data_IF_360611843265
#
_entry.id   IF_360611843265
#
_cell.length_a   1.000
_cell.length_b   1.000
_cell.length_c   1.000
_cell.angle_alpha   90.00
_cell.angle_beta   90.00
_cell.angle_gamma   90.00
#
_symmetry.space_group_name_H-M   'P 1'
#
loop_
_entity.id
_entity.type
_entity.pdbx_description
1 polymer ?
#
# COMPACT_ATOMS: atom_id res chain seq x y z
N UNK A 1 8.01 -3.04 -24.81
CA UNK A 1 9.50 -3.79 -24.57
C UNK A 1 10.06 -4.25 -25.54
N UNK A 2 11.27 -4.05 -25.90
CA UNK A 2 12.35 -4.78 -26.94
C UNK A 2 12.42 -6.33 -26.06
N UNK A 3 12.52 -7.51 -27.14
CA UNK A 3 12.75 -9.00 -26.81
C UNK A 3 13.92 -8.86 -25.42
N UNK A 4 14.81 -7.70 -25.99
CA UNK A 4 16.33 -7.81 -25.11
C UNK A 4 16.08 -7.06 -23.96
N UNK A 5 15.09 -6.36 -23.78
CA UNK A 5 14.60 -5.43 -22.40
C UNK A 5 13.59 -6.27 -21.89
N UNK A 6 13.32 -7.43 -22.29
CA UNK A 6 12.22 -8.23 -21.34
C UNK A 6 13.29 -9.54 -20.89
N UNK A 7 14.05 -9.92 -21.71
CA UNK A 7 15.24 -10.62 -21.05
C UNK A 7 16.20 -10.50 -20.22
N UNK A 8 16.36 -8.89 -20.03
CA UNK A 8 16.80 -8.20 -19.15
C UNK A 8 15.97 -7.72 -18.04
N UNK A 9 14.89 -7.72 -17.78
CA UNK A 9 13.64 -7.98 -16.71
C UNK A 9 13.68 -8.74 -16.19
N UNK A 10 13.59 -10.16 -17.07
CA UNK A 10 14.11 -11.90 -16.01
C UNK A 10 15.26 -11.82 -15.31
N UNK A 11 16.77 -11.46 -16.01
CA UNK A 11 17.31 -11.49 -15.61
C UNK A 11 17.43 -10.46 -14.10
N UNK A 12 16.98 -9.43 -13.80
CA UNK A 12 17.03 -8.41 -12.78
C UNK A 12 16.08 -9.06 -12.21
N UNK A 13 14.82 -9.98 -12.62
CA UNK A 13 14.18 -10.07 -11.74
C UNK A 13 14.88 -11.62 -10.58
N UNK A 14 15.45 -12.32 -11.38
CA UNK A 14 16.64 -12.89 -11.04
C UNK A 14 17.42 -12.69 -9.91
N UNK A 15 17.89 -11.62 -9.93
CA UNK A 15 18.80 -11.23 -9.20
C UNK A 15 18.30 -10.56 -8.16
N UNK A 16 17.33 -9.58 -8.22
CA UNK A 16 16.56 -9.26 -7.00
C UNK A 16 16.11 -10.16 -6.39
N UNK A 17 15.41 -11.43 -6.72
CA UNK A 17 15.22 -12.98 -5.55
C UNK A 17 15.94 -13.04 -5.13
N UNK A 18 17.37 -13.23 -5.53
CA UNK A 18 18.49 -13.85 -4.94
C UNK A 18 19.06 -13.14 -3.81
N UNK A 19 19.15 -11.56 -4.26
CA UNK A 19 19.49 -10.64 -3.00
C UNK A 19 18.51 -10.40 -2.23
N UNK A 20 17.39 -10.71 -2.44
CA UNK A 20 16.29 -10.92 -1.40
C UNK A 20 16.11 -11.76 -0.05
N UNK A 21 16.68 -13.33 -0.76
CA UNK A 21 16.85 -14.18 -0.17
C UNK A 21 17.82 -14.46 0.82
N UNK A 22 19.41 -13.78 0.29
CA UNK A 22 20.61 -13.99 0.59
C UNK A 22 20.89 -12.57 1.71
N UNK A 23 19.48 -11.56 1.48
CA UNK A 23 19.78 -10.57 2.67
C UNK A 23 20.67 -9.52 2.31
N UNK A 24 21.04 -9.19 0.81
CA UNK A 24 21.93 -8.76 0.12
C UNK A 24 21.14 -7.06 0.00
N UNK A 25 21.34 -6.65 1.10
CA UNK A 25 20.81 -4.72 1.51
C UNK A 25 21.33 -3.84 -0.10
N UNK A 26 22.79 -3.98 -0.08
CA UNK A 26 23.18 -2.83 -1.31
C UNK A 26 22.99 -3.17 -2.87
N UNK A 27 22.73 -4.53 -3.40
CA UNK A 27 22.03 -4.48 -4.33
C UNK A 27 20.69 -3.96 -4.34
N UNK A 28 19.64 -4.20 -3.39
CA UNK A 28 18.36 -3.54 -3.49
C UNK A 28 18.59 -2.15 -3.25
N UNK A 29 19.05 -1.03 -2.55
CA UNK A 29 19.39 -0.08 -2.49
C UNK A 29 19.86 0.30 -4.01
N UNK A 30 20.68 -0.05 -4.45
CA UNK A 30 21.19 0.40 -5.51
C UNK A 30 20.23 -0.20 -6.89
N UNK A 31 19.20 -0.85 -6.72
CA UNK A 31 18.32 -1.43 -7.70
C UNK A 31 17.43 0.25 -8.02
N UNK A 32 17.35 0.60 -6.76
CA UNK A 32 16.22 1.66 -6.46
C UNK A 32 16.59 3.10 -7.51
N UNK A 33 15.87 3.20 -8.46
CA UNK A 33 16.05 4.96 -9.01
C UNK A 33 15.34 6.05 -8.53
N UNK A 34 15.77 6.69 -7.96
CA UNK A 34 15.61 7.83 -7.21
C UNK A 34 14.70 9.05 -8.05
N UNK A 35 15.95 9.00 -9.08
CA UNK A 35 15.21 10.22 -10.15
C UNK A 35 13.82 9.59 -11.43
N UNK A 36 14.13 8.37 -11.29
CA UNK A 36 12.58 7.81 -12.32
C UNK A 36 11.60 8.08 -11.65
N UNK A 37 11.11 7.56 -9.95
CA UNK A 37 10.37 7.67 -8.95
C UNK A 37 9.90 9.30 -9.09
N UNK A 38 11.04 10.24 -8.77
CA UNK A 38 11.06 11.29 -9.05
C UNK A 38 10.22 12.15 -10.02
N UNK A 39 10.23 11.53 -11.21
CA UNK A 39 9.76 12.21 -12.81
C UNK A 39 8.50 11.35 -12.66
N UNK A 40 8.12 10.15 -11.81
CA UNK A 40 6.72 9.74 -11.76
C UNK A 40 5.94 10.53 -11.00
N UNK A 41 5.96 11.20 -9.99
CA UNK A 41 5.16 12.42 -9.60
C UNK A 41 4.64 13.46 -10.47
N UNK A 42 5.48 13.79 -11.35
CA UNK A 42 5.10 14.64 -12.52
C UNK A 42 5.15 16.00 -12.32
N UNK A 43 4.69 17.41 -13.20
CA UNK A 43 4.90 18.49 -13.10
C UNK A 43 4.46 18.70 -11.87
N UNK A 44 5.03 19.72 -11.12
CA UNK A 44 4.69 20.41 -9.56
C UNK A 44 4.67 21.58 -10.00
N UNK A 45 3.95 23.06 -9.59
CA UNK A 45 4.55 24.26 -9.58
C UNK A 45 5.52 24.23 -8.63
N UNK A 46 6.32 25.70 -8.89
CA UNK A 46 7.49 25.85 -7.53
C UNK A 46 7.28 26.02 -6.65
N UNK A 47 6.34 26.30 -5.88
CA UNK A 47 5.62 25.43 -4.27
C UNK A 47 5.67 24.24 -3.98
N UNK A 48 5.11 23.70 -5.13
CA UNK A 48 5.26 22.07 -5.20
C UNK A 48 6.01 21.30 -5.19
N UNK A 49 7.18 21.92 -5.96
CA UNK A 49 8.55 21.48 -5.69
C UNK A 49 9.41 21.66 -4.62
N UNK A 50 9.30 22.49 -3.88
CA UNK A 50 10.05 23.11 -2.77
C UNK A 50 9.12 22.08 -1.31
N UNK A 51 8.09 22.14 -1.35
CA UNK A 51 6.99 21.05 -0.92
C UNK A 51 7.53 19.70 -0.95
N UNK A 52 7.52 19.09 -1.76
CA UNK A 52 8.32 17.79 -2.65
C UNK A 52 9.21 17.51 -2.11
N UNK A 53 10.00 18.19 -2.39
CA UNK A 53 11.83 17.88 -1.79
C UNK A 53 11.84 17.93 -0.56
N UNK A 54 11.35 18.62 0.19
CA UNK A 54 11.22 18.59 1.84
C UNK A 54 10.90 17.08 2.09
N UNK A 55 9.85 16.66 1.62
CA UNK A 55 9.09 15.62 2.26
C UNK A 55 9.43 14.57 1.70
N UNK A 56 10.15 14.32 0.44
CA UNK A 56 10.70 13.23 -0.30
C UNK A 56 11.93 13.24 0.54
N UNK A 57 12.90 14.06 1.12
CA UNK A 57 14.66 14.00 1.56
C UNK A 57 13.81 13.86 2.81
N UNK A 58 13.17 14.19 3.17
CA UNK A 58 12.91 13.99 5.18
C UNK A 58 12.14 12.64 5.13
N UNK A 59 11.09 12.12 5.05
CA UNK A 59 10.31 10.92 5.48
C UNK A 59 10.17 9.84 3.87
N UNK A 60 10.05 10.48 2.53
CA UNK A 60 10.20 9.75 1.66
C UNK A 60 11.11 8.69 1.06
N UNK A 61 12.46 9.26 1.39
CA UNK A 61 13.28 8.57 0.62
C UNK A 61 13.64 7.13 1.57
N UNK A 62 13.80 7.90 3.09
CA UNK A 62 14.11 7.13 4.07
C UNK A 62 12.72 5.79 4.19
N UNK A 63 11.70 6.10 3.89
CA UNK A 63 10.62 5.38 4.03
C UNK A 63 10.67 4.02 2.61
N UNK A 64 11.13 4.51 1.95
CA UNK A 64 11.40 3.58 0.74
C UNK A 64 12.61 3.13 0.66
N UNK A 65 13.83 3.50 1.40
CA UNK A 65 15.22 2.52 1.66
C UNK A 65 14.54 1.45 2.84
N UNK A 66 13.69 2.24 4.09
CA UNK A 66 13.20 1.20 4.64
C UNK A 66 12.24 0.24 4.56
N UNK A 67 11.21 0.32 3.49
CA UNK A 67 10.28 -0.43 2.95
C UNK A 67 11.06 -1.84 2.34
N UNK A 68 12.06 -1.93 1.97
CA UNK A 68 12.86 -2.62 1.01
C UNK A 68 13.65 -3.60 2.25
N UNK A 69 13.99 -2.58 3.11
CA UNK A 69 14.71 -3.08 4.43
C UNK A 69 13.87 -4.09 5.27
N UNK A 70 12.66 -3.72 5.51
CA UNK A 70 11.57 -4.20 6.21
C UNK A 70 11.38 -5.76 5.97
N UNK A 71 11.42 -5.71 4.25
CA UNK A 71 10.96 -7.46 3.94
C UNK A 71 12.20 -8.12 4.05
N UNK A 72 13.39 -7.51 4.00
CA UNK A 72 14.52 -8.30 4.02
C UNK A 72 14.32 -9.42 5.57
N UNK A 73 14.44 -7.70 6.75
CA UNK A 73 14.25 -8.05 7.64
C UNK A 73 13.26 -9.17 8.52
N UNK A 74 12.06 -8.85 7.88
CA UNK A 74 11.14 -9.91 8.62
C UNK A 74 11.42 -11.27 7.87
N UNK A 75 12.22 -11.63 6.77
CA UNK A 75 12.48 -12.87 6.01
C UNK A 75 13.86 -13.16 6.82
N UNK A 76 14.86 -12.70 7.47
CA UNK A 76 15.98 -12.79 8.44
C UNK A 76 15.56 -13.52 9.35
N UNK A 77 14.52 -12.21 10.22
CA UNK A 77 14.70 -12.75 11.65
C UNK A 77 13.34 -12.95 12.08
N UNK A 78 12.74 -12.69 11.06
CA UNK A 78 10.92 -13.19 11.54
C UNK A 78 10.47 -14.85 11.24
N UNK A 79 11.14 -15.49 10.89
CA UNK A 79 10.89 -16.45 9.95
C UNK A 79 10.00 -16.65 8.49
N UNK A 80 10.07 -15.26 8.16
CA UNK A 80 8.50 -15.04 7.03
C UNK A 80 9.73 -15.67 5.77
N UNK A 81 8.94 -15.95 4.83
CA UNK A 81 9.02 -16.61 3.28
C UNK A 81 8.39 -15.33 2.73
N UNK A 82 9.40 -14.87 1.46
CA UNK A 82 9.11 -14.60 0.40
C UNK A 82 9.09 -15.45 -1.01
N UNK A 83 7.80 -15.09 -1.61
CA UNK A 83 7.97 -15.54 -2.54
C UNK A 83 7.46 -14.78 -3.65
N UNK A 84 7.92 -14.89 -5.26
CA UNK A 84 7.85 -14.40 -6.33
C UNK A 84 6.73 -14.99 -6.85
N UNK A 85 5.88 -13.92 -6.82
CA UNK A 85 4.24 -14.83 -7.41
C UNK A 85 4.47 -14.57 -9.28
N UNK A 86 4.64 -13.27 -9.56
CA UNK A 86 4.55 -13.08 -11.35
C UNK A 86 5.21 -11.93 -11.99
N UNK A 87 5.65 -11.80 -13.25
CA UNK A 87 6.04 -10.44 -13.34
C UNK A 87 5.17 -10.33 -14.83
N UNK A 88 4.98 -9.28 -14.76
CA UNK A 88 3.85 -8.58 -15.79
C UNK A 88 4.77 -7.98 -16.50
N UNK A 89 4.98 -8.41 -18.24
CA UNK A 89 5.10 -7.35 -18.97
C UNK A 89 4.45 -6.15 -19.31
N UNK A 90 4.57 -5.34 -19.77
CA UNK A 90 3.89 -4.20 -20.28
C UNK A 90 4.62 -3.22 -21.38
N UNK A 91 3.69 -2.82 -22.09
CA UNK A 91 4.36 -1.57 -23.53
C UNK A 91 5.87 -1.63 -22.98
N UNK A 92 5.72 -0.73 -21.68
CA UNK A 92 6.87 0.63 -21.11
C UNK A 92 7.49 0.25 -20.03
N UNK A 93 6.82 -0.77 -19.35
CA UNK A 93 7.99 -1.08 -17.47
C UNK A 93 7.13 -2.50 -17.52
N UNK A 94 7.75 -3.10 -16.42
CA UNK A 94 7.53 -4.11 -15.99
C UNK A 94 6.72 -4.37 -14.54
N UNK A 95 5.99 -5.75 -14.21
CA UNK A 95 5.39 -4.88 -12.73
C UNK A 95 5.83 -6.51 -12.27
N UNK A 96 7.05 -6.58 -10.97
CA UNK A 96 6.97 -7.83 -10.51
C UNK A 96 6.38 -7.55 -9.00
N UNK A 97 5.32 -8.98 -8.74
CA UNK A 97 4.74 -9.48 -7.24
C UNK A 97 5.34 -10.03 -6.56
N UNK A 98 5.40 -9.71 -5.34
CA UNK A 98 5.97 -10.60 -4.25
C UNK A 98 4.85 -10.68 -3.19
N UNK A 99 4.63 -11.99 -2.48
CA UNK A 99 4.22 -12.14 -1.52
C UNK A 99 4.83 -12.66 -0.32
N UNK A 100 5.04 -11.64 0.70
CA UNK A 100 6.01 -12.21 2.11
C UNK A 100 4.52 -13.02 3.30
N UNK A 101 5.33 -14.13 3.31
CA UNK A 101 3.69 -14.71 4.10
C UNK A 101 4.87 -15.25 6.06
N UNK A 102 3.92 -14.64 6.92
CA UNK A 102 5.08 -14.42 8.08
C UNK A 102 3.62 -14.97 9.25
N UNK A 103 3.90 -16.14 9.91
CA UNK A 103 2.93 -16.55 11.11
C UNK A 103 1.18 -16.24 11.39
N UNK A 104 1.02 -16.83 9.36
CA UNK A 104 -0.26 -16.66 9.12
C UNK A 104 -0.94 -15.59 8.48
N UNK A 105 -0.06 -14.47 8.55
CA UNK A 105 0.02 -13.24 7.81
C UNK A 105 0.83 -13.29 6.15
N UNK A 106 0.13 -12.25 5.15
CA UNK A 106 0.73 -12.39 3.81
C UNK A 106 0.71 -10.79 3.61
N UNK A 107 1.61 -10.34 3.19
CA UNK A 107 1.92 -8.95 2.78
C UNK A 107 2.00 -8.87 1.23
N UNK A 108 1.39 -8.49 0.40
CA UNK A 108 1.84 -8.31 -0.82
C UNK A 108 2.30 -6.86 -1.31
N UNK A 109 3.45 -7.14 -2.18
CA UNK A 109 4.24 -5.70 -2.41
C UNK A 109 4.61 -6.03 -4.14
N UNK A 110 3.94 -5.55 -5.03
CA UNK A 110 4.44 -4.54 -6.41
C UNK A 110 5.20 -3.78 -6.56
N UNK A 111 6.08 -4.07 -7.81
CA UNK A 111 7.32 -2.88 -7.81
C UNK A 111 6.86 -2.82 -9.06
N UNK A 112 7.27 -1.61 -9.42
CA UNK A 112 7.04 -1.15 -10.85
C UNK A 112 9.21 -1.25 -11.03
N UNK A 113 8.95 -1.84 -12.98
CA UNK A 113 10.31 -1.90 -13.29
C UNK A 113 10.29 -0.87 -14.44
N UNK A 114 11.22 -0.21 -14.27
CA UNK A 114 11.68 1.09 -16.04
C UNK A 114 12.95 0.51 -16.18
N UNK A 115 12.96 1.10 -17.86
CA UNK A 115 14.73 1.04 -18.07
C UNK A 115 14.97 2.32 -18.38
N UNK A 116 16.55 2.35 -17.61
CA UNK A 116 16.93 3.89 -17.79
C UNK A 116 18.46 3.27 -18.02
N UNK A 117 18.66 4.30 -19.20
CA UNK A 117 20.25 4.16 -19.64
C UNK A 117 20.77 2.75 -20.25
N UNK A 118 19.68 2.20 -20.56
CA UNK A 118 19.71 0.91 -21.27
C UNK A 118 19.78 -0.31 -20.13
N UNK A 119 19.40 -0.21 -18.51
CA UNK A 119 19.25 -1.20 -17.69
C UNK A 119 18.21 -1.03 -16.53
N UNK A 120 17.61 -2.46 -16.00
CA UNK A 120 16.52 -1.70 -15.59
C UNK A 120 16.69 -1.52 -13.97
N UNK A 121 15.55 -0.70 -13.84
CA UNK A 121 15.72 -0.22 -12.23
C UNK A 121 13.89 -0.21 -11.47
N UNK A 122 14.06 -0.57 -10.75
CA UNK A 122 12.91 -0.23 -9.42
C UNK A 122 12.59 1.15 -9.22
N UNK A 123 11.31 1.14 -9.71
CA UNK A 123 10.75 2.85 -9.98
C UNK A 123 9.85 3.13 -8.82
N UNK A 124 9.32 2.13 -8.33
CA UNK A 124 8.12 2.43 -8.12
C UNK A 124 6.95 1.41 -6.89
N UNK A 125 6.62 1.57 -6.19
CA UNK A 125 5.68 1.04 -5.23
C UNK A 125 4.38 0.49 -5.51
N UNK A 126 3.72 -0.13 -5.45
CA UNK A 126 2.41 -0.04 -5.85
C UNK A 126 1.44 -1.07 -4.24
N UNK A 127 0.70 0.12 -3.24
CA UNK A 127 0.20 0.13 -2.02
C UNK A 127 -1.13 -0.61 -2.82
N UNK A 128 -1.70 -1.98 -2.34
CA UNK A 128 -3.08 -3.20 -2.37
C UNK A 128 -3.75 -2.08 -1.93
N UNK A 129 -3.39 -1.31 -0.45
CA UNK A 129 -4.23 -0.60 0.72
C UNK A 129 -4.82 0.65 0.16
N UNK A 130 -4.34 1.26 -0.90
CA UNK A 130 -4.98 2.31 -1.35
C UNK A 130 -5.09 2.14 -2.84
N UNK A 131 -4.54 1.44 -3.53
CA UNK A 131 -5.31 0.61 -4.93
C UNK A 131 -4.57 1.66 -5.96
N UNK A 132 -3.09 2.24 -5.52
CA UNK A 132 -2.26 2.96 -6.08
C UNK A 132 -1.03 2.94 -6.33
N UNK A 133 -0.17 3.60 -6.95
CA UNK A 133 0.97 3.33 -6.84
C UNK A 133 1.58 4.90 -5.93
N UNK A 134 2.82 4.64 -5.42
CA UNK A 134 2.93 5.42 -4.28
C UNK A 134 3.79 6.44 -4.70
N UNK A 135 4.17 6.76 -6.03
CA UNK A 135 4.35 7.87 -6.74
C UNK A 135 3.26 9.08 -6.77
N UNK A 136 1.98 7.88 -6.68
CA UNK A 136 0.97 9.31 -7.28
C UNK A 136 0.37 9.47 -5.53
N UNK A 137 0.18 8.09 -4.48
CA UNK A 137 -0.27 8.85 -3.23
C UNK A 137 0.63 9.91 -2.51
N UNK A 138 1.93 10.17 -3.32
CA UNK A 138 3.02 11.18 -2.66
C UNK A 138 2.75 12.79 -3.14
N UNK A 139 2.08 12.21 -4.67
CA UNK A 139 1.81 13.65 -5.09
C UNK A 139 0.33 14.39 -4.75
N UNK A 140 -0.35 13.34 -4.40
CA UNK A 140 -1.65 13.53 -4.01
C UNK A 140 -1.71 14.60 -2.52
N UNK A 141 -0.61 13.73 -1.71
CA UNK A 141 -0.33 14.53 -0.42
C UNK A 141 0.63 15.54 -0.60
N UNK A 142 1.42 16.12 -1.21
CA UNK A 142 2.15 17.05 -1.91
C UNK A 142 0.76 18.40 -2.58
N UNK A 143 -0.36 17.97 -3.28
CA UNK A 143 -1.32 18.47 -3.81
C UNK A 143 -2.04 19.15 -2.49
N UNK A 144 -2.19 18.26 -1.72
CA UNK A 144 -3.01 18.69 -0.32
C UNK A 144 -2.14 19.52 0.82
N UNK A 145 -1.08 19.58 0.67
CA UNK A 145 -0.06 20.08 1.64
C UNK A 145 0.04 21.81 0.84
N UNK A 146 -0.31 21.92 -0.50
CA UNK A 146 -0.08 22.69 -0.84
C UNK A 146 -1.10 23.77 -1.10
N UNK A 147 -2.29 23.18 -1.43
CA UNK A 147 -3.67 23.35 -0.45
C UNK A 147 -4.13 24.09 0.82
N UNK A 148 -3.67 23.33 1.76
CA UNK A 148 -3.88 23.25 3.23
C UNK A 148 -2.76 23.39 3.68
N UNK A 149 -2.04 24.95 3.81
CA UNK A 149 -0.70 25.65 4.50
C UNK A 149 -0.67 25.06 5.96
N UNK A 150 0.32 25.33 6.55
CA UNK A 150 0.41 24.59 7.91
C UNK A 150 -0.28 26.15 8.78
N UNK A 151 -0.85 26.98 8.19
CA UNK A 151 -1.65 27.99 8.47
C UNK A 151 -3.28 27.43 8.52
N UNK A 152 -3.72 26.94 7.48
CA UNK A 152 -5.01 26.66 7.10
C UNK A 152 -5.79 25.86 8.28
N UNK A 153 -7.43 26.61 9.03
CA UNK A 153 -8.22 25.77 10.38
C UNK A 153 -8.17 24.68 9.82
N UNK A 154 -8.72 24.09 8.58
CA UNK A 154 -9.04 22.78 8.33
C UNK A 154 -7.79 21.65 8.64
N UNK A 155 -6.59 22.15 8.32
CA UNK A 155 -5.37 21.71 8.74
C UNK A 155 -5.00 21.34 10.11
N UNK A 156 -5.27 22.09 10.79
CA UNK A 156 -5.58 22.47 11.99
C UNK A 156 -6.38 21.25 12.61
N UNK A 157 -7.82 20.92 12.45
CA UNK A 157 -8.77 20.81 12.86
C UNK A 157 -8.37 19.21 12.48
N UNK A 158 -8.16 19.24 11.49
CA UNK A 158 -8.25 17.40 10.27
C UNK A 158 -6.72 16.60 11.38
N UNK A 159 -5.69 17.34 12.19
CA UNK A 159 -5.02 16.93 12.81
C UNK A 159 -4.97 16.66 14.17
N UNK A 160 -6.22 17.98 14.70
CA UNK A 160 -6.17 17.59 16.07
C UNK A 160 -7.42 16.48 15.97
N UNK A 161 -7.93 15.78 15.23
CA UNK A 161 -8.58 15.25 15.41
C UNK A 161 -8.30 13.57 14.92
N UNK A 162 -7.25 13.66 14.10
CA UNK A 162 -5.99 12.69 14.17
C UNK A 162 -5.31 12.28 14.94
N UNK A 163 -4.72 13.10 15.90
CA UNK A 163 -4.31 13.06 17.51
C UNK A 163 -5.23 12.56 18.75
N UNK A 164 -6.38 13.01 18.31
CA UNK A 164 -7.33 12.40 19.46
C UNK A 164 -7.69 11.26 19.00
N UNK A 165 -8.05 10.65 17.56
CA UNK A 165 -8.29 9.26 17.17
C UNK A 165 -7.35 8.49 17.44
N UNK A 166 -5.90 8.99 17.67
CA UNK A 166 -4.80 8.17 17.92
C UNK A 166 -4.63 7.76 19.70
N UNK A 167 -4.71 9.06 20.38
CA UNK A 167 -4.87 8.43 21.76
C UNK A 167 -5.77 7.89 22.56
N UNK A 168 -7.37 7.64 21.83
CA UNK A 168 -8.35 7.30 21.86
C UNK A 168 -7.89 5.09 21.11
N UNK A 169 -6.99 5.63 20.46
CA UNK A 169 -6.99 3.75 19.86
C UNK A 169 -6.44 3.19 20.94
N UNK A 170 -4.67 4.04 21.78
CA UNK A 170 -4.12 3.79 22.63
C UNK A 170 -4.51 3.32 24.11
N UNK A 171 -5.72 4.04 24.10
CA UNK A 171 -6.24 3.96 25.68
C UNK A 171 -7.90 2.97 25.44
N UNK A 172 -8.08 2.44 24.42
CA UNK A 172 -8.75 1.24 23.89
C UNK A 172 -10.20 1.55 24.15
N UNK A 173 -10.54 3.03 23.50
CA UNK A 173 -11.69 3.93 23.63
C UNK A 173 -12.21 4.25 22.09
N UNK A 174 -12.72 3.20 21.40
CA UNK A 174 -13.24 2.90 20.10
C UNK A 174 -14.26 3.98 19.86
N UNK A 175 -14.85 4.30 21.02
CA UNK A 175 -16.35 5.01 20.46
C UNK A 175 -15.87 6.76 20.39
N UNK A 176 -14.79 7.20 21.30
CA UNK A 176 -14.25 8.40 21.05
C UNK A 176 -12.99 8.65 19.51
N UNK A 177 -12.71 7.50 19.16
CA UNK A 177 -11.89 6.95 18.31
C UNK A 177 -11.94 7.15 16.81
N UNK A 178 -13.71 6.75 16.81
CA UNK A 178 -14.56 6.60 15.44
C UNK A 178 -15.08 8.13 15.55
N UNK A 179 -15.39 8.71 16.76
CA UNK A 179 -16.08 10.11 16.43
C UNK A 179 -14.84 11.03 16.26
N UNK A 180 -13.60 10.73 16.70
CA UNK A 180 -12.54 11.90 16.10
C UNK A 180 -12.06 11.45 14.66
N UNK A 181 -12.25 10.09 13.96
CA UNK A 181 -12.47 10.02 12.61
C UNK A 181 -13.38 10.54 11.76
N UNK A 182 -14.40 10.26 11.98
CA UNK A 182 -15.77 11.91 11.55
C UNK A 182 -15.47 13.31 11.39
N UNK A 183 -14.72 13.64 12.22
CA UNK A 183 -14.09 14.69 12.46
C UNK A 183 -13.42 15.30 10.66
N UNK A 184 -12.65 14.36 10.46
CA UNK A 184 -11.88 14.73 9.62
C UNK A 184 -12.64 15.31 8.13
N UNK A 185 -12.60 16.29 7.60
CA UNK A 185 -12.72 16.84 6.94
C UNK A 185 -12.49 16.20 5.53
N UNK A 186 -13.95 15.32 4.85
CA UNK A 186 -14.01 14.62 3.61
C UNK A 186 -12.66 15.01 2.22
N UNK A 187 -12.55 16.51 2.45
CA UNK A 187 -11.38 16.77 1.16
C UNK A 187 -9.81 16.82 1.70
N UNK A 188 -9.73 16.41 2.62
CA UNK A 188 -8.48 15.61 3.51
C UNK A 188 -8.10 14.49 3.59
N UNK A 189 -9.73 13.47 3.21
CA UNK A 189 -9.54 12.08 3.54
C UNK A 189 -8.67 11.52 1.97
N UNK A 190 -7.64 11.56 1.70
CA UNK A 190 -6.98 11.35 0.30
C UNK A 190 -6.48 9.56 -0.27
N UNK A 191 -6.44 9.26 0.64
CA UNK A 191 -6.29 7.51 0.88
C UNK A 191 -7.48 6.61 1.52
N UNK A 192 -7.34 5.28 1.69
CA UNK A 192 -7.87 4.69 1.59
C UNK A 192 -7.83 3.94 3.34
N UNK A 193 -6.83 4.41 3.56
CA UNK A 193 -6.03 4.37 5.15
C UNK A 193 -7.25 5.06 6.34
N UNK A 194 -7.97 5.71 5.62
CA UNK A 194 -8.97 6.51 6.15
C UNK A 194 -10.71 5.37 6.82
N UNK A 195 -10.88 4.76 5.33
CA UNK A 195 -12.12 4.09 5.54
C UNK A 195 -11.80 2.69 6.25
N UNK A 196 -10.46 2.38 6.22
CA UNK A 196 -10.01 1.44 6.55
C UNK A 196 -10.00 1.20 8.34
N UNK A 197 -9.81 2.63 8.81
CA UNK A 197 -9.29 3.10 9.80
C UNK A 197 -10.87 3.24 10.72
N UNK A 198 -12.06 3.35 9.65
CA UNK A 198 -13.19 3.50 10.73
C UNK A 198 -13.46 2.06 10.56
N UNK A 199 -13.83 1.26 9.20
CA UNK A 199 -13.59 -0.41 9.37
C UNK A 199 -13.27 -0.67 10.72
N UNK A 200 -12.25 -0.76 11.25
CA UNK A 200 -11.43 -1.49 12.04
C UNK A 200 -11.80 -0.80 13.39
N UNK A 201 -11.72 0.58 13.12
CA UNK A 201 -12.74 0.75 14.57
C UNK A 201 -13.73 0.32 14.93
N UNK A 202 -14.91 0.68 13.97
CA UNK A 202 -16.09 0.28 14.04
C UNK A 202 -16.12 -1.12 14.31
N UNK A 203 -15.23 -2.08 13.75
CA UNK A 203 -15.46 -3.75 14.68
C UNK A 203 -15.00 -3.82 16.06
N UNK A 204 -14.24 -3.34 16.36
CA UNK A 204 -14.26 -3.38 18.06
C UNK A 204 -15.35 -2.66 18.98
N UNK A 205 -16.75 -2.02 18.19
CA UNK A 205 -18.04 -1.43 19.11
C UNK A 205 -18.87 -2.32 19.29
N UNK A 206 -19.39 -2.34 17.81
CA UNK A 206 -20.36 -3.19 17.96
C UNK A 206 -21.22 -3.61 16.11
N UNK A 207 -21.41 -4.56 16.24
CA UNK A 207 -22.14 -5.03 14.60
C UNK A 207 -23.03 -4.19 13.88
N UNK A 208 -23.75 -3.76 14.99
CA UNK A 208 -24.40 -2.90 14.48
C UNK A 208 -23.75 -1.49 13.75
N UNK A 209 -22.96 -0.76 14.21
CA UNK A 209 -21.85 0.19 14.16
C UNK A 209 -20.91 0.02 12.75
N UNK A 210 -20.16 -1.36 12.60
CA UNK A 210 -19.66 -1.52 11.69
C UNK A 210 -20.83 -2.02 10.81
N UNK A 211 -21.85 -2.50 10.45
CA UNK A 211 -22.67 -2.30 9.27
C UNK A 211 -23.01 -1.25 8.93
N UNK A 212 -23.33 -0.84 9.77
CA UNK A 212 -23.46 1.16 9.48
C UNK A 212 -22.34 1.74 8.66
N UNK A 213 -21.36 1.45 9.57
CA UNK A 213 -19.80 1.88 8.80
C UNK A 213 -19.25 1.16 7.24
N UNK A 214 -19.77 0.05 7.25
CA UNK A 214 -19.75 -0.40 5.93
C UNK A 214 -20.44 0.07 4.80
N UNK A 215 -21.71 0.34 5.23
CA UNK A 215 -22.92 1.17 4.47
C UNK A 215 -22.18 2.22 4.07
N UNK A 216 -21.55 3.17 4.66
CA UNK A 216 -21.28 4.57 4.62
C UNK A 216 -19.65 4.31 3.72
N UNK A 217 -18.81 3.54 3.94
CA UNK A 217 -17.43 3.42 2.83
C UNK A 217 -17.63 2.86 1.73
N UNK A 218 -18.82 2.18 1.78
CA UNK A 218 -19.16 1.42 0.55
C UNK A 218 -18.84 2.37 -0.81
N UNK A 219 -18.30 2.58 -1.90
CA UNK A 219 -18.23 3.64 -2.82
C UNK A 219 -19.59 2.17 -3.87
N UNK A 220 -20.89 2.20 -3.69
CA UNK A 220 -21.83 1.24 -4.39
C UNK A 220 -21.61 2.07 -5.73
N UNK A 221 -21.24 3.23 -6.40
CA UNK A 221 -20.99 3.93 -7.48
C UNK A 221 -19.89 3.29 -8.46
N UNK A 222 -18.38 3.05 -7.18
CA UNK A 222 -17.65 2.75 -8.25
C UNK A 222 -17.03 1.65 -7.45
N UNK A 223 -15.99 0.50 -8.10
CA UNK A 223 -15.62 -1.07 -7.38
C UNK A 223 -14.93 -0.26 -6.23
N UNK A 224 -14.99 -0.84 -5.19
CA UNK A 224 -14.01 -0.60 -3.93
C UNK A 224 -12.72 -0.99 -4.57
N UNK A 225 -11.80 -0.93 -3.57
CA UNK A 225 -10.27 -1.40 -3.40
C UNK A 225 -10.59 -2.55 -2.79
N UNK A 226 -9.41 -3.51 -3.34
CA UNK A 226 -9.51 -4.89 -2.78
C UNK A 226 -9.24 -5.19 -1.74
N UNK A 227 -8.60 -4.66 -0.70
CA UNK A 227 -8.01 -4.65 0.65
C UNK A 227 -9.75 -3.92 1.22
N UNK A 228 -10.81 -3.04 0.74
CA UNK A 228 -11.77 -2.80 1.95
C UNK A 228 -12.48 -3.75 1.45
N UNK A 229 -12.44 -4.77 -0.36
CA UNK A 229 -13.32 -5.38 0.10
C UNK A 229 -13.20 -6.74 0.99
N UNK A 230 -12.21 -7.05 1.52
CA UNK A 230 -11.58 -7.84 2.08
C UNK A 230 -11.83 -7.67 3.47
N UNK A 231 -11.78 -6.59 4.31
CA UNK A 231 -11.88 -6.64 5.21
C UNK A 231 -13.74 -6.56 5.92
N UNK A 232 -14.43 -6.08 4.86
CA UNK A 232 -15.73 -5.78 4.78
C UNK A 232 -15.99 -7.76 4.61
N UNK A 233 -15.99 -8.86 3.74
CA UNK A 233 -16.28 -9.71 3.63
C UNK A 233 -15.57 -10.58 5.51
N UNK A 234 -14.35 -10.20 5.70
CA UNK A 234 -14.05 -11.16 6.91
C UNK A 234 -14.61 -10.41 8.22
N UNK A 235 -15.05 -9.44 8.08
CA UNK A 235 -15.90 -8.53 9.41
C UNK A 235 -17.76 -9.11 8.95
N UNK A 236 -17.93 -9.44 8.06
CA UNK A 236 -18.82 -9.39 7.91
C UNK A 236 -19.33 -11.10 8.11
N UNK A 237 -18.40 -12.27 7.92
CA UNK A 237 -18.18 -13.43 8.11
C UNK A 237 -19.36 -14.06 7.04
N UNK A 238 -19.63 -13.01 5.38
CA UNK A 238 -20.16 -13.18 4.81
C UNK A 238 -19.59 -14.51 3.45
N UNK A 239 -19.42 -16.01 3.82
CA UNK A 239 -18.98 -16.61 2.81
C UNK A 239 -19.04 -16.17 1.24
N UNK A 240 -19.98 -15.98 0.84
CA UNK A 240 -20.39 -15.89 -0.52
C UNK A 240 -19.51 -14.91 -0.74
N UNK A 241 -19.58 -13.68 -0.09
CA UNK A 241 -18.84 -12.35 -0.68
C UNK A 241 -17.35 -12.60 -0.51
N UNK A 242 -17.10 -13.52 0.72
CA UNK A 242 -15.59 -13.79 0.71
C UNK A 242 -14.80 -14.66 -0.43
N UNK A 243 -15.84 -15.19 -1.28
CA UNK A 243 -15.78 -16.10 -2.35
C UNK A 243 -15.68 -15.62 -3.58
N UNK A 244 -16.38 -14.31 -4.03
CA UNK A 244 -16.41 -13.37 -4.81
C UNK A 244 -14.85 -12.32 -4.70
N UNK A 245 -14.85 -11.96 -3.07
CA UNK A 245 -13.66 -11.66 -3.13
C UNK A 245 -11.93 -12.10 -2.98
N UNK A 246 -11.93 -13.55 -2.88
CA UNK A 246 -11.30 -14.39 -3.49
C UNK A 246 -10.87 -14.35 -4.64
N UNK A 247 -11.96 -14.41 -5.86
CA UNK A 247 -11.82 -14.55 -6.65
C UNK A 247 -11.07 -13.82 -7.27
N UNK A 248 -11.83 -12.49 -7.00
CA UNK A 248 -11.36 -11.16 -7.25
C UNK A 248 -9.56 -10.50 -6.91
N UNK A 249 -9.26 -10.87 -5.92
CA UNK A 249 -7.88 -11.27 -5.54
C UNK A 249 -6.79 -11.95 -5.99
N UNK A 250 -7.36 -13.39 -6.93
CA UNK A 250 -6.75 -13.94 -8.02
C UNK A 250 -6.40 -13.27 -9.30
N UNK A 251 -7.51 -12.54 -9.55
CA UNK A 251 -7.53 -11.89 -11.07
C UNK A 251 -6.36 -10.80 -10.45
N UNK A 252 -6.49 -9.47 -9.69
CA UNK A 252 -6.05 -8.46 -9.99
C UNK A 252 -4.60 -8.94 -9.32
N UNK A 253 -4.01 -9.57 -8.37
CA UNK A 253 -2.74 -10.21 -7.63
C UNK A 253 -1.80 -11.53 -8.31
N UNK A 254 -2.87 -11.96 -9.22
CA UNK A 254 -2.75 -13.24 -10.09
C UNK A 254 -2.02 -14.26 -9.29
N UNK A 255 -2.70 -14.49 -8.15
CA UNK A 255 -2.39 -15.95 -6.92
C UNK A 255 -2.86 -17.11 -7.38
N UNK A 256 -2.26 -18.07 -7.53
CA UNK A 256 -3.27 -19.39 -7.90
C UNK A 256 -4.15 -19.69 -6.84
N UNK A 257 -5.12 -20.59 -7.48
CA UNK A 257 -6.18 -21.29 -6.45
C UNK A 257 -5.55 -21.90 -5.32
N UNK A 258 -4.57 -23.05 -5.84
CA UNK A 258 -3.93 -23.28 -4.27
C UNK A 258 -2.95 -22.88 -3.54
N UNK A 259 -2.48 -21.77 -3.97
CA UNK A 259 -1.53 -20.87 -3.11
C UNK A 259 -2.77 -19.67 -2.36
N UNK A 260 -4.18 -19.15 -2.93
CA UNK A 260 -4.98 -18.80 -2.25
C UNK A 260 -5.30 -19.96 -0.97
N UNK A 261 -5.87 -20.47 -1.70
CA UNK A 261 -6.10 -21.92 -0.74
C UNK A 261 -5.53 -22.14 0.54
N UNK A 262 -4.18 -22.08 0.34
CA UNK A 262 -3.38 -22.51 1.34
C UNK A 262 -3.10 -21.57 2.27
N UNK A 263 -3.25 -20.28 2.05
CA UNK A 263 -2.94 -19.08 2.67
C UNK A 263 -4.41 -19.44 3.74
N UNK A 264 -5.46 -19.07 3.04
CA UNK A 264 -6.82 -19.56 3.59
C UNK A 264 -7.12 -20.52 4.95
N UNK A 265 -6.07 -21.56 4.77
CA UNK A 265 -5.98 -22.72 6.02
C UNK A 265 -5.24 -21.92 7.05
N UNK A 266 -4.43 -20.62 6.92
CA UNK A 266 -2.92 -20.67 7.74
C UNK A 266 -3.86 -18.88 7.83
N UNK A 267 -5.37 -18.63 8.91
CA UNK A 267 -5.33 -17.45 9.13
C UNK A 267 -5.20 -16.41 8.52
N UNK A 268 -5.76 -15.81 7.33
CA UNK A 268 -5.30 -14.94 6.50
C UNK A 268 -5.37 -13.78 7.65
N UNK A 269 -4.24 -13.30 7.45
CA UNK A 269 -3.56 -11.89 7.88
C UNK A 269 -3.46 -10.43 6.97
N UNK A 270 -4.53 -10.00 6.82
CA UNK A 270 -4.43 -8.54 5.96
C UNK A 270 -5.00 -7.67 7.38
N UNK A 271 -4.52 -7.98 8.63
CA UNK A 271 -4.89 -7.58 10.03
C UNK A 271 -3.47 -6.97 10.27
#
# INVERSE_FOLDING_TARGET
MTKEQIKEVHQFVGNLNSALKNFEFDFIKKAWNHTLFKQRIGKLGNIGHGVFNHVYETTVKGNVENHNLDLINRVKHSGATLKHIKTNIIDTYAEITYILIEDGYYHLTRYRVDFHEGKPYLTDIYSYKDDQWFSKSMRDVVLLNTKYTAFSPKRHEANRALVNYRNAIDSGDFELALLSLEQIPPSLQITNEFKIAKINTAANISDSLLLKTIEEVDDSQNVNNIYVDYLMALYLNDSLYQDDVNVRMRMEIGISKPLLDSLNTEGLIWN
#
